data_IF_399393181605
#
_entry.id   IF_399393181605
#
_cell.length_a   1.000
_cell.length_b   1.000
_cell.length_c   1.000
_cell.angle_alpha   90.00
_cell.angle_beta   90.00
_cell.angle_gamma   90.00
#
_symmetry.space_group_name_H-M   'P 1'
#
loop_
_entity.id
_entity.type
_entity.pdbx_description
1 polymer ?
#
# COMPACT_ATOMS: atom_id res chain seq x y z
N UNK A 1 16.62 -30.82 -5.95
CA UNK A 1 16.49 -30.08 -4.35
C UNK A 1 17.04 -28.72 -4.72
N UNK A 2 16.87 -27.58 -4.21
CA UNK A 2 16.84 -26.07 -4.26
C UNK A 2 18.35 -26.06 -3.22
N UNK A 3 19.24 -25.72 -3.99
CA UNK A 3 20.51 -25.84 -2.83
C UNK A 3 20.03 -23.95 -1.87
N UNK A 4 21.17 -23.34 -0.78
CA UNK A 4 21.48 -22.65 -0.15
C UNK A 4 21.12 -21.53 -1.45
N UNK A 5 22.26 -21.03 -2.06
CA UNK A 5 22.16 -20.02 -3.41
C UNK A 5 21.32 -19.97 -4.10
N UNK A 6 20.37 -20.79 -4.31
CA UNK A 6 19.25 -20.92 -5.38
C UNK A 6 18.12 -20.11 -4.76
N UNK A 7 17.88 -20.72 -2.78
CA UNK A 7 16.87 -20.70 -2.22
C UNK A 7 16.84 -19.33 -1.72
N UNK A 8 18.04 -18.69 -1.25
CA UNK A 8 18.66 -17.18 -0.76
C UNK A 8 18.04 -16.40 -2.49
N UNK A 9 18.86 -16.63 -3.48
CA UNK A 9 18.07 -15.98 -4.28
C UNK A 9 16.41 -15.65 -4.71
N UNK A 10 15.68 -17.00 -4.38
CA UNK A 10 14.64 -16.82 -4.79
C UNK A 10 14.05 -16.18 -3.65
N UNK A 11 14.39 -15.95 -2.19
CA UNK A 11 13.60 -15.17 -1.48
C UNK A 11 13.99 -13.79 -1.71
N UNK A 12 14.74 -13.70 -2.16
CA UNK A 12 15.10 -11.61 -2.35
C UNK A 12 14.18 -11.39 -3.57
N UNK A 13 13.70 -12.33 -5.10
CA UNK A 13 13.20 -12.17 -5.65
C UNK A 13 11.68 -12.31 -5.17
N UNK A 14 11.24 -13.16 -3.88
CA UNK A 14 10.04 -13.17 -3.96
C UNK A 14 9.99 -11.89 -2.64
N UNK A 15 10.55 -11.66 -1.89
CA UNK A 15 10.49 -9.97 -0.81
C UNK A 15 10.50 -9.23 -1.45
N UNK A 16 11.47 -9.14 -2.95
CA UNK A 16 11.36 -7.56 -3.56
C UNK A 16 10.06 -7.16 -4.19
N UNK A 17 9.63 -8.63 -4.97
CA UNK A 17 8.12 -8.20 -5.47
C UNK A 17 7.16 -8.40 -4.85
N UNK A 18 7.01 -8.91 -3.54
CA UNK A 18 5.82 -8.48 -2.39
C UNK A 18 5.69 -7.40 -2.27
N UNK A 19 7.14 -6.67 -2.02
CA UNK A 19 7.46 -5.53 -1.39
C UNK A 19 6.75 -4.63 -2.59
N UNK A 20 7.38 -4.46 -3.97
CA UNK A 20 7.00 -3.76 -4.95
C UNK A 20 5.37 -3.60 -4.93
N UNK A 21 4.95 -4.86 -5.29
CA UNK A 21 3.37 -4.90 -5.37
C UNK A 21 2.51 -4.22 -4.26
N UNK A 22 2.88 -4.33 -3.29
CA UNK A 22 2.56 -3.45 -1.82
C UNK A 22 2.24 -2.03 -2.18
N UNK A 23 3.57 -1.57 -2.42
CA UNK A 23 4.08 0.22 -2.72
C UNK A 23 3.66 0.72 -3.79
N UNK A 24 3.26 -0.23 -4.97
CA UNK A 24 2.51 -0.11 -5.91
C UNK A 24 0.44 -0.11 -5.68
N UNK A 25 0.03 -0.96 -4.28
CA UNK A 25 -1.19 -1.03 -4.20
C UNK A 25 -1.52 0.50 -3.50
N UNK A 26 -0.70 0.65 -2.79
CA UNK A 26 -0.67 1.98 -2.10
C UNK A 26 -0.34 3.02 -2.52
N UNK A 27 0.31 3.13 -3.45
CA UNK A 27 0.29 4.46 -4.46
C UNK A 27 -0.90 4.51 -4.69
N UNK A 28 -1.02 3.41 -6.13
CA UNK A 28 -2.25 3.60 -7.05
C UNK A 28 -3.15 3.75 -6.71
N UNK A 29 -3.89 2.73 -5.54
CA UNK A 29 -4.71 2.31 -5.21
C UNK A 29 -5.56 3.25 -4.26
N UNK A 30 -4.98 3.22 -3.25
CA UNK A 30 -5.15 4.07 -1.66
C UNK A 30 -4.87 5.63 -2.18
N UNK A 31 -4.25 5.70 -1.96
CA UNK A 31 -3.48 7.14 -2.23
C UNK A 31 -4.14 8.00 -3.51
N UNK A 32 -4.38 7.66 -4.60
CA UNK A 32 -4.38 8.05 -5.98
C UNK A 32 -5.83 8.23 -6.23
N UNK A 33 -6.28 6.96 -6.25
CA UNK A 33 -7.33 6.46 -6.34
C UNK A 33 -8.61 6.66 -5.22
N UNK A 34 -8.32 5.93 -3.84
CA UNK A 34 -9.32 6.35 -3.34
C UNK A 34 -9.53 7.15 -2.30
N UNK A 35 -8.42 8.19 -1.44
CA UNK A 35 -8.17 9.37 -0.81
C UNK A 35 -8.21 10.37 -1.82
N UNK A 36 -7.31 10.60 -3.27
CA UNK A 36 -7.38 11.63 -3.70
C UNK A 36 -8.34 12.06 -4.95
N UNK A 37 -8.98 10.46 -5.31
CA UNK A 37 -9.57 10.51 -6.49
C UNK A 37 -9.07 10.96 -8.13
N UNK A 38 -7.72 10.89 -7.83
CA UNK A 38 -7.19 11.31 -9.62
C UNK A 38 -7.02 10.36 -10.67
N UNK A 39 -7.62 9.63 -10.13
CA UNK A 39 -7.32 8.33 -10.81
C UNK A 39 -8.53 7.40 -10.35
N UNK A 40 -8.99 6.59 -11.46
CA UNK A 40 -10.59 5.89 -11.64
C UNK A 40 -9.70 4.38 -12.04
N UNK A 41 -9.86 3.60 -11.29
CA UNK A 41 -9.82 2.37 -11.96
C UNK A 41 -11.05 1.79 -11.65
N UNK A 42 -10.66 0.51 -13.36
CA UNK A 42 -12.01 -0.46 -13.35
C UNK A 42 -11.88 -1.41 -12.27
N UNK A 43 -13.10 -1.99 -12.09
CA UNK A 43 -13.41 -2.94 -10.98
C UNK A 43 -12.51 -4.00 -10.88
N UNK A 44 -12.20 -4.59 -11.78
CA UNK A 44 -11.10 -6.32 -11.36
C UNK A 44 -9.89 -5.67 -11.14
N UNK A 45 -9.18 -4.11 -11.47
CA UNK A 45 -8.04 -3.96 -10.87
C UNK A 45 -8.05 -3.05 -9.77
N UNK A 46 -9.24 -2.64 -9.39
CA UNK A 46 -9.19 -2.06 -7.73
C UNK A 46 -9.80 -3.20 -6.70
N UNK A 47 -9.88 -4.49 -7.40
CA UNK A 47 -10.53 -5.71 -6.43
C UNK A 47 -9.02 -6.16 -6.49
N UNK A 48 -7.90 -6.64 -7.57
CA UNK A 48 -6.50 -6.92 -7.71
C UNK A 48 -5.76 -6.40 -6.48
N UNK A 49 -5.96 -5.04 -6.66
CA UNK A 49 -4.96 -4.12 -6.01
C UNK A 49 -5.80 -4.24 -4.54
N UNK A 50 -6.65 -4.47 -4.07
CA UNK A 50 -7.38 -4.19 -2.75
C UNK A 50 -7.07 -5.97 -1.92
N UNK A 51 -6.90 -7.09 -2.81
CA UNK A 51 -6.78 -8.60 -2.50
C UNK A 51 -5.14 -7.98 -2.24
N UNK A 52 -4.34 -7.71 -3.25
CA UNK A 52 -2.81 -7.66 -3.36
C UNK A 52 -2.61 -6.78 -1.88
N UNK A 53 -2.85 -6.08 -1.29
CA UNK A 53 -2.47 -5.12 0.22
C UNK A 53 -3.26 -6.06 0.61
N UNK A 54 -4.08 -6.45 1.02
CA UNK A 54 -4.71 -7.36 2.12
C UNK A 54 -3.77 -8.60 2.90
N UNK A 55 -3.28 -9.18 1.40
CA UNK A 55 -2.30 -10.48 1.67
C UNK A 55 -0.83 -10.36 2.02
N UNK A 56 -0.38 -8.59 1.36
CA UNK A 56 0.82 -8.39 1.91
C UNK A 56 0.92 -7.61 3.49
N UNK A 57 -0.30 -6.68 3.20
CA UNK A 57 -0.08 -6.06 4.12
C UNK A 57 -1.04 -5.63 5.82
N UNK A 58 -2.56 -6.70 5.18
CA UNK A 58 -3.65 -6.41 6.18
C UNK A 58 -4.01 -5.34 5.99
N UNK A 59 -4.08 -4.27 5.30
CA UNK A 59 -4.17 -2.64 5.42
C UNK A 59 -5.65 -2.75 5.26
N UNK A 60 -6.56 -1.97 6.00
CA UNK A 60 -7.86 -1.82 5.82
C UNK A 60 -8.01 -0.76 5.19
N UNK A 61 -8.67 -0.48 3.59
CA UNK A 61 -8.72 0.77 2.84
C UNK A 61 -9.22 2.06 3.74
N UNK A 62 -10.56 1.97 3.78
CA UNK A 62 -11.07 2.66 4.56
C UNK A 62 -10.08 3.73 5.64
N UNK A 63 -9.77 2.95 6.76
CA UNK A 63 -8.90 3.43 7.59
C UNK A 63 -7.58 3.64 7.37
N UNK A 64 -6.50 3.40 6.40
CA UNK A 64 -6.11 4.08 5.56
C UNK A 64 -6.23 5.77 4.86
N UNK A 65 -7.36 5.68 3.99
CA UNK A 65 -7.63 6.56 3.73
C UNK A 65 -8.17 8.02 4.96
N UNK A 66 -9.00 7.36 5.67
CA UNK A 66 -8.93 8.50 6.46
C UNK A 66 -8.05 9.38 7.45
N UNK A 67 -7.07 8.27 7.61
CA UNK A 67 -5.48 8.75 8.26
C UNK A 67 -5.06 9.40 7.18
N UNK A 68 -5.13 9.14 5.85
CA UNK A 68 -4.10 9.77 5.27
C UNK A 68 -4.62 11.76 4.51
N UNK A 69 -5.98 11.77 4.66
CA UNK A 69 -6.53 12.94 4.35
C UNK A 69 -6.87 13.26 5.88
N UNK A 70 -6.72 12.80 7.11
CA UNK A 70 -6.19 13.74 8.43
C UNK A 70 -5.49 14.31 7.91
N UNK A 71 -4.21 13.65 7.58
CA UNK A 71 -2.78 14.03 7.75
C UNK A 71 -2.96 15.10 6.82
N UNK A 72 -3.49 15.27 5.65
CA UNK A 72 -3.25 16.74 4.86
C UNK A 72 -4.33 17.72 4.87
N UNK A 73 -5.35 17.61 6.40
CA UNK A 73 -5.93 18.77 6.30
C UNK A 73 -5.03 19.18 7.45
N UNK A 74 -4.76 18.64 8.58
CA UNK A 74 -3.62 18.96 9.52
C UNK A 74 -2.10 18.67 9.80
N UNK A 75 -1.38 18.97 8.57
CA UNK A 75 0.11 18.77 8.07
C UNK A 75 0.40 19.46 9.15
N UNK A 76 1.33 19.09 10.19
CA UNK A 76 2.15 19.40 10.71
C UNK A 76 1.52 20.35 12.04
N UNK A 77 0.53 20.20 12.21
CA UNK A 77 -0.44 20.52 13.43
C UNK A 77 -0.91 20.24 14.03
N UNK A 78 -1.12 19.72 15.64
CA UNK A 78 -1.96 19.31 16.64
C UNK A 78 -2.97 18.30 15.66
N UNK A 79 -3.18 16.89 15.82
CA UNK A 79 -3.90 15.99 15.17
C UNK A 79 -3.64 15.44 13.65
N UNK A 80 -2.45 16.20 13.31
CA UNK A 80 -2.24 15.14 12.17
C UNK A 80 -1.64 13.86 12.90
N UNK A 81 -1.82 12.81 12.12
CA UNK A 81 -1.40 11.14 12.71
C UNK A 81 -0.17 11.09 12.30
N UNK A 82 0.43 11.98 11.79
CA UNK A 82 2.10 11.68 11.40
C UNK A 82 3.09 13.07 11.75
N UNK A 83 2.56 13.98 12.88
CA UNK A 83 3.58 14.54 13.50
C UNK A 83 3.58 14.53 14.57
N UNK A 84 5.21 14.67 14.90
CA UNK A 84 6.07 14.46 16.23
C UNK A 84 5.75 15.49 17.14
N UNK A 85 4.99 16.21 16.79
CA UNK A 85 4.09 17.26 18.32
C UNK A 85 3.31 16.53 18.96
#
# INVERSE_FOLDING_TARGET
>A
MLDLVQLTFLSLVVGLSVTMLANLGTTIYLHRSLAHKSLTLKTPLAFLCRLGLWLSTGIRPRQWVAVHRKHHVFTDQEGDPHSPV
#
